data_IF_152800397057
#
_entry.id   IF_152800397057
#
_cell.length_a   1.000
_cell.length_b   1.000
_cell.length_c   1.000
_cell.angle_alpha   90.00
_cell.angle_beta   90.00
_cell.angle_gamma   90.00
#
_symmetry.space_group_name_H-M   'P 1'
#
loop_
_entity.id
_entity.type
_entity.pdbx_description
1 polymer ?
#
# COMPACT_ATOMS: atom_id res chain seq x y z
N UNK A 1 -21.99 -13.54 -22.37
CA UNK A 1 -20.89 -13.24 -21.32
C UNK A 1 -19.16 -12.61 -22.08
N UNK A 2 -19.73 -11.26 -22.58
CA UNK A 2 -18.45 -10.60 -23.20
C UNK A 2 -18.28 -9.72 -22.45
N UNK A 3 -17.40 -9.79 -21.42
CA UNK A 3 -16.60 -8.85 -20.71
C UNK A 3 -15.54 -8.61 -22.00
N UNK A 4 -15.57 -7.47 -22.48
CA UNK A 4 -14.37 -6.64 -23.33
C UNK A 4 -13.46 -5.80 -21.92
N UNK A 5 -12.50 -6.67 -21.82
CA UNK A 5 -11.43 -5.99 -21.06
C UNK A 5 -11.25 -4.77 -22.17
N UNK A 6 -11.51 -3.82 -21.95
CA UNK A 6 -11.01 -2.35 -22.55
C UNK A 6 -9.47 -2.19 -22.13
N UNK A 7 -8.67 -1.88 -22.69
CA UNK A 7 -7.44 -2.03 -22.71
C UNK A 7 -6.93 -1.70 -20.93
N UNK A 8 -6.14 -2.68 -20.20
CA UNK A 8 -6.30 -2.41 -18.81
C UNK A 8 -5.44 -1.41 -18.68
N UNK A 9 -6.31 -0.17 -18.51
CA UNK A 9 -4.96 0.82 -18.13
C UNK A 9 -4.30 0.78 -16.65
N UNK A 10 -2.89 1.19 -16.72
CA UNK A 10 -1.70 0.81 -15.98
C UNK A 10 -2.72 0.78 -14.38
N UNK A 11 -3.64 1.45 -14.05
CA UNK A 11 -4.63 1.82 -13.34
C UNK A 11 -5.80 0.64 -12.55
N UNK A 12 -6.09 0.27 -13.67
CA UNK A 12 -6.86 -0.97 -13.47
C UNK A 12 -6.74 -1.87 -13.25
N UNK A 13 -5.61 -3.08 -13.21
CA UNK A 13 -5.41 -4.47 -13.07
C UNK A 13 -4.28 -4.18 -11.86
N UNK A 14 -3.17 -3.61 -11.99
CA UNK A 14 -1.88 -3.40 -11.51
C UNK A 14 -2.01 -3.19 -9.78
N UNK A 15 -3.18 -2.31 -9.46
CA UNK A 15 -3.60 -1.94 -7.58
C UNK A 15 -4.25 -3.11 -7.21
N UNK A 16 -4.82 -4.12 -8.02
CA UNK A 16 -5.25 -5.45 -7.36
C UNK A 16 -4.28 -6.36 -6.88
N UNK A 17 -3.59 -6.24 -8.38
CA UNK A 17 -2.03 -6.99 -7.82
C UNK A 17 -1.47 -6.61 -6.89
N UNK A 18 -0.82 -5.54 -7.03
CA UNK A 18 -0.02 -4.95 -5.63
C UNK A 18 -0.61 -5.41 -4.33
N UNK A 19 -1.85 -5.22 -3.88
CA UNK A 19 -3.04 -5.06 -2.96
C UNK A 19 -2.60 -6.72 -2.50
N UNK A 20 -2.82 -7.72 -3.92
CA UNK A 20 -2.59 -8.98 -3.61
C UNK A 20 -1.47 -8.96 -2.92
N UNK A 21 -0.36 -8.96 -3.77
CA UNK A 21 1.37 -9.03 -3.35
C UNK A 21 1.32 -8.78 -2.07
N UNK A 22 0.77 -7.49 -1.53
CA UNK A 22 1.31 -6.97 -0.36
C UNK A 22 0.57 -7.95 1.24
N UNK A 23 -0.72 -8.19 0.38
CA UNK A 23 -1.58 -9.26 1.40
C UNK A 23 -0.67 -10.54 1.84
N UNK A 24 -0.62 -11.21 0.45
CA UNK A 24 0.41 -12.23 0.61
C UNK A 24 1.71 -12.16 1.24
N UNK A 25 2.52 -10.98 1.21
CA UNK A 25 3.65 -10.47 1.76
C UNK A 25 3.52 -10.52 3.18
N UNK A 26 2.02 -9.82 3.66
CA UNK A 26 1.79 -9.90 5.09
C UNK A 26 1.53 -11.28 6.15
N UNK A 27 1.12 -11.95 5.09
CA UNK A 27 1.02 -13.40 5.70
C UNK A 27 1.88 -14.24 5.59
N UNK A 28 2.79 -14.31 4.77
CA UNK A 28 4.22 -14.82 4.46
C UNK A 28 5.16 -14.23 5.73
N UNK A 29 4.90 -13.03 6.17
CA UNK A 29 6.06 -12.49 7.56
C UNK A 29 5.41 -12.79 8.51
N UNK A 30 4.18 -13.23 8.67
CA UNK A 30 3.77 -13.81 9.81
C UNK A 30 4.32 -15.39 9.92
N UNK A 31 4.25 -15.70 8.90
CA UNK A 31 5.18 -17.00 8.88
C UNK A 31 6.12 -17.25 9.34
N UNK A 32 7.12 -16.52 8.66
CA UNK A 32 8.62 -16.40 8.26
C UNK A 32 8.78 -14.81 9.26
N UNK A 33 8.95 -15.15 10.87
CA UNK A 33 9.16 -14.22 11.69
C UNK A 33 10.78 -13.94 11.45
N UNK A 34 10.93 -12.68 11.86
CA UNK A 34 12.38 -11.95 11.97
C UNK A 34 13.10 -12.74 13.23
N UNK A 35 14.63 -12.60 13.29
CA UNK A 35 15.18 -13.54 14.87
C UNK A 35 15.13 -12.22 15.80
N UNK A 36 14.90 -13.41 16.68
CA UNK A 36 15.56 -12.24 18.29
C UNK A 36 16.69 -11.52 17.82
N UNK A 37 16.09 -10.30 18.22
CA UNK A 37 16.88 -8.72 17.83
C UNK A 37 16.63 -7.61 19.73
N UNK A 38 18.07 -7.34 20.02
CA UNK A 38 17.76 -6.34 20.68
C UNK A 38 17.76 -6.57 22.03
N UNK A 39 17.94 -7.65 22.98
CA UNK A 39 17.93 -8.02 24.12
C UNK A 39 16.57 -8.49 24.31
N UNK A 40 15.43 -9.04 22.91
CA UNK A 40 14.58 -9.32 23.16
C UNK A 40 14.36 -10.92 22.76
N UNK A 41 13.91 -12.22 23.57
CA UNK A 41 13.75 -11.97 24.54
C UNK A 41 14.56 -12.26 25.61
N UNK A 42 14.94 -12.05 26.67
CA UNK A 42 16.25 -12.09 27.95
C UNK A 42 16.53 -13.44 27.68
N UNK A 43 18.13 -12.68 27.30
CA UNK A 43 18.99 -13.70 27.06
C UNK A 43 20.01 -13.67 25.43
N UNK A 44 18.72 -12.82 24.81
CA UNK A 44 19.34 -12.04 23.23
C UNK A 44 20.83 -11.24 23.03
N UNK A 45 21.69 -11.18 22.45
CA UNK A 45 23.13 -10.50 22.94
C UNK A 45 22.53 -8.67 21.96
N UNK A 46 22.95 -7.95 22.88
CA UNK A 46 22.57 -6.74 22.87
C UNK A 46 23.72 -6.27 21.83
N UNK A 47 23.18 -5.60 20.45
CA UNK A 47 23.29 -5.59 19.19
C UNK A 47 23.04 -6.04 17.83
N UNK A 48 23.78 -5.63 17.04
CA UNK A 48 23.62 -6.67 15.12
C UNK A 48 23.78 -7.41 15.51
N UNK A 49 22.46 -8.62 14.94
CA UNK A 49 22.98 -10.23 14.96
C UNK A 49 24.19 -10.65 14.36
N UNK A 50 24.78 -11.69 14.50
CA UNK A 50 26.24 -11.67 13.45
C UNK A 50 25.53 -12.82 12.93
N UNK A 51 24.62 -13.72 12.71
CA UNK A 51 24.42 -14.62 12.05
C UNK A 51 22.70 -14.17 11.21
N UNK A 52 22.63 -14.61 10.46
CA UNK A 52 20.66 -14.73 10.04
C UNK A 52 20.13 -16.01 10.22
N UNK A 53 19.75 -16.25 10.77
CA UNK A 53 18.44 -17.70 10.39
C UNK A 53 17.91 -17.85 9.03
N UNK A 54 17.63 -18.82 8.42
CA UNK A 54 16.87 -19.17 6.94
C UNK A 54 15.44 -17.98 7.15
N UNK A 55 14.87 -18.56 8.76
CA UNK A 55 13.55 -17.73 8.82
C UNK A 55 13.66 -15.82 8.18
N UNK A 56 14.53 -15.21 9.05
CA UNK A 56 15.21 -14.03 8.64
C UNK A 56 15.39 -13.78 7.53
N UNK A 57 16.19 -14.47 7.17
CA UNK A 57 16.59 -14.56 5.49
C UNK A 57 14.95 -14.40 4.47
N UNK A 58 14.04 -15.51 4.76
CA UNK A 58 12.90 -14.96 4.20
C UNK A 58 12.10 -13.89 4.47
N UNK A 59 12.16 -13.88 5.65
CA UNK A 59 11.51 -12.39 6.09
C UNK A 59 12.11 -11.38 5.36
N UNK A 60 13.18 -11.18 5.43
CA UNK A 60 14.05 -9.84 5.02
C UNK A 60 13.46 -9.69 3.58
N UNK A 61 13.39 -10.97 2.75
CA UNK A 61 13.47 -10.64 1.13
C UNK A 61 11.73 -10.74 1.41
N UNK A 62 10.78 -11.34 1.95
CA UNK A 62 9.57 -11.05 1.30
C UNK A 62 9.15 -9.37 1.79
N UNK A 63 9.73 -9.21 2.80
CA UNK A 63 9.75 -7.35 3.18
C UNK A 63 10.06 -6.50 1.98
N UNK A 64 11.37 -6.78 1.53
CA UNK A 64 12.07 -6.13 0.36
C UNK A 64 11.12 -5.95 -0.84
N UNK A 65 10.14 -6.93 -1.20
CA UNK A 65 9.18 -6.92 -1.83
C UNK A 65 7.74 -6.16 -1.81
N UNK A 66 7.27 -6.56 -0.54
CA UNK A 66 6.32 -6.07 0.26
C UNK A 66 6.15 -4.55 0.30
N UNK A 67 7.12 -4.09 0.98
CA UNK A 67 7.04 -2.31 0.85
C UNK A 67 7.76 -1.77 -0.02
N UNK A 68 7.93 -2.17 -1.23
CA UNK A 68 7.65 -1.12 -2.11
C UNK A 68 6.64 -1.18 -3.16
N UNK A 69 5.30 -2.44 -2.90
CA UNK A 69 4.51 -2.73 -3.63
C UNK A 69 3.36 -1.94 -2.78
N UNK A 70 3.73 -2.20 -1.27
CA UNK A 70 2.78 -0.97 -0.69
C UNK A 70 2.81 0.64 -0.95
N UNK A 71 4.37 0.97 -1.09
CA UNK A 71 4.51 2.31 -1.67
C UNK A 71 3.79 2.83 -2.78
N UNK A 72 4.05 1.75 -4.07
CA UNK A 72 3.14 2.06 -5.28
C UNK A 72 1.81 2.05 -4.93
N UNK A 73 0.93 1.34 -3.79
CA UNK A 73 -0.57 1.76 -3.92
C UNK A 73 -1.02 2.74 -3.17
N UNK A 74 0.23 3.27 -2.15
CA UNK A 74 0.02 4.73 -2.05
C UNK A 74 -0.29 5.63 -2.79
N UNK A 75 0.96 6.13 -3.36
CA UNK A 75 0.87 6.69 -4.87
C UNK A 75 -0.17 6.25 -5.82
N UNK A 76 -0.60 5.17 -6.44
CA UNK A 76 -1.91 4.94 -7.31
C UNK A 76 -3.10 5.31 -7.00
N UNK A 77 -3.25 5.07 -5.39
CA UNK A 77 -4.49 6.02 -5.04
C UNK A 77 -4.61 7.52 -4.62
N UNK A 78 -3.68 7.63 -4.14
CA UNK A 78 -3.07 9.42 -4.31
C UNK A 78 -3.68 10.27 -5.80
N UNK A 79 -2.99 9.61 -6.70
CA UNK A 79 -3.04 9.89 -8.55
C UNK A 79 -4.77 9.69 -8.63
N UNK A 80 -5.13 8.66 -8.10
CA UNK A 80 -6.83 8.54 -8.56
C UNK A 80 -7.85 9.14 -7.80
N UNK A 81 -7.37 10.09 -6.60
CA UNK A 81 -7.96 10.61 -5.46
C UNK A 81 -7.78 12.44 -5.93
N UNK A 82 -6.43 12.10 -6.60
CA UNK A 82 -6.14 13.96 -7.59
C UNK A 82 -6.99 13.84 -8.59
N UNK A 83 -7.00 13.08 -9.80
CA UNK A 83 -8.09 12.90 -10.51
C UNK A 83 -9.70 13.08 -10.50
N UNK A 84 -10.12 12.26 -9.29
CA UNK A 84 -11.16 12.70 -8.41
C UNK A 84 -11.68 13.97 -7.68
N UNK A 85 -10.92 14.47 -7.92
CA UNK A 85 -10.88 16.36 -7.14
C UNK A 85 -10.83 16.36 -5.76
N UNK A 86 -10.20 14.85 -4.98
CA UNK A 86 -10.45 14.73 -3.63
C UNK A 86 -8.66 14.77 -2.94
N UNK A 87 -8.59 16.58 -2.94
CA UNK A 87 -7.42 16.78 -2.81
C UNK A 87 -6.72 16.22 -1.25
N UNK A 88 -7.48 16.64 -0.43
CA UNK A 88 -7.16 15.91 0.74
C UNK A 88 -6.72 14.54 0.65
N UNK A 89 -7.21 13.62 0.45
CA UNK A 89 -7.09 12.28 0.48
C UNK A 89 -5.82 11.93 -0.88
N UNK A 90 -5.77 12.92 -1.47
CA UNK A 90 -4.17 12.64 -2.43
C UNK A 90 -3.47 12.95 -1.94
N UNK A 91 -3.33 14.26 -0.95
CA UNK A 91 -1.95 14.56 -0.09
C UNK A 91 -1.61 13.50 0.87
N UNK A 92 -3.16 13.38 1.48
CA UNK A 92 -2.73 12.26 2.77
C UNK A 92 -2.42 11.29 2.18
N UNK A 93 -2.88 10.34 0.81
CA UNK A 93 -2.00 9.04 0.56
C UNK A 93 -0.63 9.32 0.20
N UNK A 94 -0.49 10.34 -0.83
CA UNK A 94 1.27 10.69 -1.26
C UNK A 94 2.21 11.28 -0.13
N UNK A 95 1.52 11.30 1.13
CA UNK A 95 2.33 12.02 2.34
C UNK A 95 2.42 10.22 3.19
N UNK A 96 1.63 9.63 3.50
CA UNK A 96 1.50 8.21 3.67
C UNK A 96 2.60 7.47 3.23
N UNK A 97 2.02 7.42 1.80
CA UNK A 97 3.75 6.68 1.10
C UNK A 97 5.05 7.05 1.45
N UNK A 98 5.34 8.52 0.90
CA UNK A 98 6.59 8.75 1.55
C UNK A 98 7.09 9.10 2.66
N UNK A 99 6.34 9.07 3.77
CA UNK A 99 7.01 8.86 5.11
C UNK A 99 7.56 7.77 5.58
N UNK A 100 6.05 6.49 4.85
CA UNK A 100 7.21 5.25 4.63
C UNK A 100 8.28 4.65 3.89
N UNK A 101 8.28 5.54 2.97
CA UNK A 101 9.75 4.94 2.47
C UNK A 101 10.78 5.74 3.10
N UNK A 102 10.52 6.90 3.40
CA UNK A 102 11.77 7.58 4.11
C UNK A 102 12.24 6.76 5.85
N UNK A 103 11.17 6.21 5.99
CA UNK A 103 11.22 5.23 7.49
C UNK A 103 11.82 3.74 6.87
N UNK A 104 11.59 3.38 5.73
CA UNK A 104 12.09 2.00 5.79
C UNK A 104 13.37 2.43 5.11
N UNK A 105 13.68 3.29 4.14
CA UNK A 105 15.38 3.65 3.59
C UNK A 105 15.93 3.93 5.16
N UNK A 106 15.62 4.54 6.21
CA UNK A 106 16.52 4.75 7.27
C UNK A 106 17.06 3.73 8.22
N UNK A 107 16.02 2.43 8.16
CA UNK A 107 16.70 1.31 8.63
C UNK A 107 17.67 1.04 7.86
N UNK A 108 18.36 1.23 6.76
CA UNK A 108 19.20 0.61 5.77
C UNK A 108 20.20 1.72 6.19
N UNK A 109 19.74 3.02 6.51
CA UNK A 109 21.19 4.23 6.55
C UNK A 109 21.16 3.85 8.07
N UNK A 110 20.67 3.87 8.83
CA UNK A 110 20.87 3.81 10.50
C UNK A 110 20.66 2.44 11.45
N UNK A 111 21.47 1.39 11.04
CA UNK A 111 21.64 -0.21 11.35
C UNK A 111 22.02 0.01 12.83
N UNK A 112 20.46 -0.38 13.70
CA UNK A 112 21.04 -0.53 15.13
C UNK A 112 20.68 1.07 15.79
N UNK A 113 19.90 1.92 15.15
CA UNK A 113 19.42 3.02 16.22
C UNK A 113 17.69 2.80 16.45
N UNK A 114 17.49 2.67 17.76
CA UNK A 114 16.01 2.48 17.87
C UNK A 114 15.52 3.41 17.62
N UNK A 115 15.57 4.85 17.30
CA UNK A 115 15.05 5.97 16.65
C UNK A 115 14.11 5.63 14.83
N UNK A 116 15.20 4.82 14.52
CA UNK A 116 14.78 4.76 13.21
C UNK A 116 13.92 3.35 13.26
N UNK A 117 14.58 2.13 14.35
CA UNK A 117 13.25 1.50 14.61
C UNK A 117 11.44 1.82 14.77
N UNK A 118 11.91 2.76 15.90
CA UNK A 118 10.61 3.75 16.32
C UNK A 118 9.73 4.03 15.03
N UNK A 119 10.54 4.60 14.48
CA UNK A 119 10.05 5.47 13.41
C UNK A 119 9.39 4.60 12.28
N UNK A 120 9.91 3.56 12.00
CA UNK A 120 9.61 2.59 10.97
C UNK A 120 8.41 2.10 11.57
N UNK A 121 8.31 1.51 12.67
CA UNK A 121 7.41 1.02 13.22
C UNK A 121 5.77 2.20 13.88
N UNK A 122 6.43 3.19 13.27
CA UNK A 122 4.98 4.45 13.47
C UNK A 122 4.53 4.61 12.25
N UNK A 123 5.39 4.01 11.19
CA UNK A 123 5.13 4.67 9.74
C UNK A 123 4.50 3.18 9.67
N UNK A 124 4.16 1.96 10.04
CA UNK A 124 3.87 0.97 9.61
C UNK A 124 2.26 1.19 10.23
N UNK A 125 2.30 1.99 11.57
CA UNK A 125 0.54 1.83 11.86
C UNK A 125 0.27 2.98 11.09
N UNK A 126 0.90 4.43 10.57
CA UNK A 126 0.60 4.73 9.72
C UNK A 126 -0.01 4.39 8.61
N UNK A 127 0.42 3.40 7.75
CA UNK A 127 -0.06 2.55 6.53
C UNK A 127 -0.92 1.87 6.98
N UNK A 128 -1.18 1.38 7.65
CA UNK A 128 -2.15 0.51 8.37
C UNK A 128 -3.26 1.23 8.85
N UNK A 129 -3.48 1.89 9.34
CA UNK A 129 -4.08 3.04 10.23
C UNK A 129 -5.11 3.87 8.55
N UNK A 130 -4.32 4.10 7.59
CA UNK A 130 -4.56 4.99 6.17
C UNK A 130 -4.98 3.62 5.12
N UNK A 131 -5.50 2.07 5.30
CA UNK A 131 -5.96 1.04 5.02
C UNK A 131 -7.84 1.41 5.64
N UNK A 132 -7.69 1.27 6.39
CA UNK A 132 -9.12 1.61 7.17
C UNK A 132 -10.30 2.29 6.09
N UNK A 133 -9.64 3.61 6.03
CA UNK A 133 -10.72 4.67 5.52
C UNK A 133 -10.55 4.53 4.00
N UNK A 134 -9.85 4.11 3.29
CA UNK A 134 -9.60 3.75 1.86
C UNK A 134 -10.41 2.86 1.19
N UNK A 135 -10.60 1.55 2.51
CA UNK A 135 -11.58 0.64 1.84
C UNK A 135 -12.86 0.86 2.34
N UNK A 136 -13.51 1.87 3.61
CA UNK A 136 -14.81 2.28 3.42
C UNK A 136 -15.42 3.36 2.55
N UNK A 137 -14.48 4.54 2.06
CA UNK A 137 -15.36 5.10 1.36
C UNK A 137 -15.03 4.83 -0.54
N UNK A 138 -14.29 3.96 -0.45
CA UNK A 138 -14.61 2.93 -2.03
C UNK A 138 -15.54 2.33 -1.98
N UNK A 139 -16.72 2.26 -1.89
CA UNK A 139 -17.64 1.90 -2.62
C UNK A 139 -17.66 2.46 -3.91
N UNK A 140 -17.15 2.09 -5.06
CA UNK A 140 -17.61 2.44 -6.03
C UNK A 140 -18.89 1.79 -6.19
N UNK A 141 -19.99 3.08 -5.80
CA UNK A 141 -21.17 3.15 -6.81
C UNK A 141 -21.39 2.85 -8.02
N UNK A 142 -21.07 1.74 -8.13
CA UNK A 142 -21.75 1.74 -10.43
C UNK A 142 -23.01 3.00 -9.94
N UNK A 143 -22.40 3.67 -11.46
CA UNK A 143 -23.93 4.92 -11.56
C UNK A 143 -25.03 3.70 -11.97
N UNK A 144 -25.73 3.68 -11.65
CA UNK A 144 -27.41 3.15 -11.82
C UNK A 144 -26.99 4.51 -12.98
N UNK A 145 -26.53 3.94 -14.10
CA UNK A 145 -27.80 5.12 -14.89
C UNK A 145 -29.33 4.52 -15.10
N UNK A 146 -30.25 5.67 -14.48
CA UNK A 146 -31.77 4.93 -14.49
C UNK A 146 -32.00 4.04 -15.71
N UNK A 147 -32.58 3.04 -15.93
CA UNK A 147 -32.60 2.33 -17.00
C UNK A 147 -34.29 2.69 -17.00
N UNK A 148 -34.05 3.60 -18.32
CA UNK A 148 -35.67 4.83 -18.86
C UNK A 148 -34.91 5.64 -19.62
N UNK A 149 -34.32 6.42 -19.78
CA UNK A 149 -34.05 7.43 -21.01
C UNK A 149 -33.43 6.97 -21.80
N UNK A 150 -34.68 6.93 -23.14
CA UNK A 150 -33.96 6.00 -24.32
C UNK A 150 -33.03 7.07 -24.86
N UNK A 151 -32.45 7.37 -26.06
CA UNK A 151 -31.67 7.56 -27.07
C UNK A 151 -32.50 9.66 -27.05
N UNK A 152 -31.40 10.38 -27.04
CA UNK A 152 -31.75 11.46 -27.34
C UNK A 152 -32.36 11.90 -28.79
N UNK A 153 -33.60 11.96 -29.09
CA UNK A 153 -34.31 12.41 -30.16
C UNK A 153 -33.67 13.71 -31.00
N UNK A 154 -32.73 13.74 -31.49
CA UNK A 154 -32.50 15.13 -31.97
C UNK A 154 -33.97 16.39 -32.10
N UNK A 155 -33.17 17.00 -31.92
CA UNK A 155 -34.22 18.24 -31.86
C UNK A 155 -32.94 19.66 -32.19
N UNK A 156 -33.08 20.01 -33.26
CA UNK A 156 -32.69 21.71 -33.68
C UNK A 156 -33.03 22.60 -32.87
N UNK A 157 -32.37 23.72 -32.65
CA UNK A 157 -32.38 25.14 -32.13
C UNK A 157 -31.27 25.23 -32.11
N UNK A 158 -30.38 26.26 -33.28
CA UNK A 158 -30.93 27.58 -33.38
C UNK A 158 -30.19 28.76 -32.30
N UNK A 159 -29.45 29.66 -33.14
CA UNK A 159 -28.77 31.11 -32.20
C UNK A 159 -27.92 30.98 -31.61
#
# INVERSE_FOLDING_TARGET
MHRARGPAGWGGTWVPQLVGVFGAGMVAAAFFSADPAGGLPPGTPLGPPTSMSTPEMVHFLVSGVTFPALIAVCFAFGRRFAAAERRGWAAFSMVTGALFLVAWISIFAMQGSQVADVAFALAIALVLAWTHPTTLFCPMRPGTRPAGEGPPSAMCARC
#
